data_IF_072455937971
#
_entry.id   IF_072455937971
#
_cell.length_a   1.000
_cell.length_b   1.000
_cell.length_c   1.000
_cell.angle_alpha   90.00
_cell.angle_beta   90.00
_cell.angle_gamma   90.00
#
_symmetry.space_group_name_H-M   'P 1'
#
loop_
_entity.id
_entity.type
_entity.pdbx_description
1 polymer ?
#
# COMPACT_ATOMS: atom_id res chain seq x y z
N UNK A 1 -2.08 -10.79 1.11
CA UNK A 1 -1.15 -9.91 0.19
C UNK A 1 -0.13 -9.42 1.10
N UNK A 2 -0.27 -9.28 1.91
CA UNK A 2 1.20 -9.06 3.28
C UNK A 2 2.38 -9.52 2.11
N UNK A 3 2.71 -10.85 2.03
CA UNK A 3 3.26 -11.33 2.09
C UNK A 3 4.28 -10.57 0.50
N UNK A 4 3.71 -10.68 -0.76
CA UNK A 4 3.64 -10.19 -2.02
C UNK A 4 3.85 -8.94 -2.19
N UNK A 5 3.29 -8.02 -0.93
CA UNK A 5 3.28 -6.66 -0.95
C UNK A 5 5.45 -6.81 -0.34
N UNK A 6 5.14 -7.24 0.74
CA UNK A 6 6.66 -6.71 1.51
C UNK A 6 7.72 -7.39 0.64
N UNK A 7 7.40 -8.19 0.00
CA UNK A 7 8.60 -9.05 -0.96
C UNK A 7 8.61 -8.44 -2.22
N UNK A 8 7.49 -7.72 -2.97
CA UNK A 8 7.71 -7.51 -4.36
C UNK A 8 7.45 -5.77 -4.73
N UNK A 9 7.00 -5.23 -3.59
CA UNK A 9 6.54 -3.98 -3.44
C UNK A 9 7.04 -3.03 -2.37
N UNK A 10 7.97 -3.51 -2.00
CA UNK A 10 8.81 -2.85 -0.67
C UNK A 10 9.60 -2.00 -1.73
N UNK A 11 9.47 -0.16 -1.52
CA UNK A 11 10.30 0.98 -1.95
C UNK A 11 9.70 1.18 -3.35
N UNK A 12 8.61 0.26 -3.81
CA UNK A 12 8.22 0.93 -4.97
C UNK A 12 7.23 1.73 -4.50
N UNK A 13 6.96 2.54 -5.58
CA UNK A 13 5.20 3.77 -5.37
C UNK A 13 4.20 3.25 -6.69
N UNK A 14 3.53 2.71 -5.62
CA UNK A 14 1.82 2.02 -6.05
C UNK A 14 1.03 2.76 -5.62
N UNK A 15 0.22 2.82 -6.53
CA UNK A 15 -1.71 2.32 -6.11
C UNK A 15 -2.42 1.59 -5.68
N UNK A 16 -2.75 1.99 -4.74
CA UNK A 16 -3.79 1.16 -4.17
C UNK A 16 -5.39 1.40 -4.14
N UNK A 17 -6.32 0.39 -4.14
CA UNK A 17 -8.24 0.74 -4.57
C UNK A 17 -8.55 -0.29 -3.28
N UNK A 18 -9.50 0.27 -2.45
CA UNK A 18 -9.98 -0.41 -1.36
C UNK A 18 -11.10 -0.15 -1.18
N UNK A 19 -11.77 -0.09 -2.63
CA UNK A 19 -13.13 -0.44 -2.98
C UNK A 19 -13.15 0.84 -2.75
N UNK A 20 -14.93 1.07 -3.54
CA UNK A 20 -15.68 2.51 -3.90
C UNK A 20 -14.73 3.81 -4.26
N UNK A 21 -14.29 4.61 -4.23
CA UNK A 21 -13.87 5.88 -4.69
C UNK A 21 -12.13 6.12 -3.83
N UNK A 22 -12.01 5.42 -3.06
CA UNK A 22 -10.92 5.86 -2.50
C UNK A 22 -9.67 4.73 -3.12
N UNK A 23 -8.85 5.55 -3.51
CA UNK A 23 -7.43 5.01 -3.75
C UNK A 23 -6.20 5.77 -3.32
N UNK A 24 -5.04 5.08 -2.53
CA UNK A 24 -3.93 5.84 -2.05
C UNK A 24 -2.79 5.72 -2.95
N UNK A 25 -2.19 6.53 -3.16
CA UNK A 25 -0.95 6.71 -3.81
C UNK A 25 0.58 7.37 -3.30
N UNK A 26 1.30 6.18 -3.15
CA UNK A 26 2.93 6.09 -2.09
C UNK A 26 3.45 5.49 -2.35
N UNK A 27 4.89 5.58 -1.81
CA UNK A 27 5.99 4.63 -1.83
C UNK A 27 5.77 3.94 -0.56
N UNK A 28 5.81 2.48 -0.99
CA UNK A 28 5.95 1.61 0.14
C UNK A 28 6.64 0.85 0.60
N UNK A 29 6.95 1.45 2.40
CA UNK A 29 8.07 1.76 3.40
C UNK A 29 7.99 0.52 4.26
N UNK A 30 6.63 -0.07 4.09
CA UNK A 30 6.34 -1.43 5.51
C UNK A 30 5.52 -1.87 4.82
N UNK A 31 5.08 -2.97 4.95
CA UNK A 31 4.20 -4.30 5.08
C UNK A 31 4.39 -5.07 6.57
N UNK A 32 3.47 -5.36 7.25
CA UNK A 32 3.87 -6.37 7.97
C UNK A 32 2.47 -5.54 9.30
N UNK A 33 2.23 -6.92 9.81
CA UNK A 33 1.16 -7.10 10.83
C UNK A 33 -0.50 -7.31 10.08
N UNK A 34 -0.53 -7.02 8.49
CA UNK A 34 -1.72 -6.83 7.95
C UNK A 34 -1.88 -5.04 7.84
N UNK A 35 -1.03 -4.21 8.15
CA UNK A 35 -0.45 -2.93 8.07
C UNK A 35 0.41 -2.63 6.84
N UNK A 36 -0.32 -1.99 5.23
CA UNK A 36 0.54 -1.51 4.59
C UNK A 36 0.71 -0.19 4.76
N UNK A 37 2.36 0.30 4.83
CA UNK A 37 2.30 1.80 5.33
C UNK A 37 2.84 2.65 3.67
N UNK A 38 2.04 3.72 3.26
CA UNK A 38 2.72 4.19 2.36
C UNK A 38 3.18 5.48 2.57
N UNK A 39 4.21 6.44 1.72
CA UNK A 39 4.83 8.02 2.27
C UNK A 39 4.28 8.55 1.16
N UNK A 40 4.54 9.23 0.97
CA UNK A 40 3.86 10.31 0.13
C UNK A 40 4.11 12.16 0.92
N UNK A 41 4.56 12.42 0.52
CA UNK A 41 5.32 14.25 0.58
C UNK A 41 5.70 14.13 2.28
N UNK A 42 6.09 13.39 2.95
CA UNK A 42 6.34 13.13 4.10
C UNK A 42 5.16 12.92 5.05
N UNK A 43 4.22 12.51 4.70
CA UNK A 43 3.22 11.85 5.38
C UNK A 43 3.03 10.45 4.97
N UNK A 44 2.82 9.67 6.48
CA UNK A 44 2.98 8.53 6.50
C UNK A 44 1.19 7.86 6.19
N UNK A 45 0.98 6.95 5.77
CA UNK A 45 -0.30 6.74 5.26
C UNK A 45 -0.63 5.35 6.24
N UNK A 46 -1.84 4.70 6.74
CA UNK A 46 -1.38 3.23 7.26
C UNK A 46 -2.73 2.48 6.84
N UNK A 47 -2.62 1.41 5.94
CA UNK A 47 -3.80 0.88 5.14
C UNK A 47 -4.00 -0.30 5.46
N UNK A 48 -4.77 -0.83 6.12
CA UNK A 48 -5.39 -2.27 6.27
C UNK A 48 -5.45 -3.15 5.11
N UNK A 49 -4.68 -4.17 5.15
CA UNK A 49 -4.45 -4.98 3.93
C UNK A 49 -5.75 -5.55 3.42
N UNK A 50 -6.41 -5.86 4.88
CA UNK A 50 -7.89 -7.08 4.19
C UNK A 50 -8.92 -5.91 3.39
N UNK A 51 -8.37 -4.52 3.96
CA UNK A 51 -9.88 -3.72 2.24
C UNK A 51 -9.07 -3.36 1.53
N UNK A 52 -8.04 -3.85 0.79
CA UNK A 52 -7.14 -3.25 -0.44
C UNK A 52 -7.67 -4.73 -1.39
N UNK A 53 -8.07 -4.13 -1.81
CA UNK A 53 -9.04 -4.91 -3.48
C UNK A 53 -8.22 -5.16 -4.75
N UNK A 54 -7.30 -4.32 -5.26
CA UNK A 54 -6.40 -4.03 -5.91
C UNK A 54 -5.06 -3.16 -5.75
N UNK A 55 -4.20 -3.46 -6.37
CA UNK A 55 -2.65 -2.38 -6.33
C UNK A 55 -2.14 -2.39 -7.33
N UNK A 56 -1.69 -1.44 -8.11
CA UNK A 56 -0.77 -1.75 -9.15
C UNK A 56 0.12 -0.63 -9.26
N UNK A 57 1.70 -1.20 -9.84
CA UNK A 57 2.98 -0.57 -9.92
C UNK A 57 2.70 0.71 -10.73
N UNK A 58 3.09 1.98 -10.58
CA UNK A 58 3.56 3.10 -11.42
C UNK A 58 4.47 3.45 -12.41
#
# INVERSE_FOLDING_TARGET
MDKFISEHMYKKEIEVYCGQSDIYRGKVIACADKVLTLQVEGKLTFINIDKIVSLWEK
#
